data_IF_664991061372
#
_entry.id   IF_664991061372
#
_cell.length_a   1.000
_cell.length_b   1.000
_cell.length_c   1.000
_cell.angle_alpha   90.00
_cell.angle_beta   90.00
_cell.angle_gamma   90.00
#
_symmetry.space_group_name_H-M   'P 1'
#
loop_
_entity.id
_entity.type
_entity.pdbx_description
1 polymer ?
#
# COMPACT_ATOMS: atom_id res chain seq x y z
N UNK A 1 20.33 19.82 23.19
CA UNK A 1 21.40 20.19 22.75
C UNK A 1 23.01 18.49 23.46
N UNK A 2 23.25 18.12 22.55
CA UNK A 2 24.59 17.77 22.96
C UNK A 2 24.93 16.89 21.33
N UNK A 3 26.28 17.26 20.77
CA UNK A 3 27.10 17.15 19.84
C UNK A 3 27.72 16.34 20.34
N UNK A 4 28.38 15.19 19.89
CA UNK A 4 29.20 14.44 19.86
C UNK A 4 30.18 14.29 18.64
N UNK A 5 31.64 14.83 18.89
CA UNK A 5 32.77 14.89 17.60
C UNK A 5 33.78 13.58 18.40
N UNK A 6 34.17 12.96 17.14
CA UNK A 6 35.72 12.31 17.16
C UNK A 6 36.78 13.61 16.92
N UNK A 7 37.64 13.81 17.41
CA UNK A 7 38.71 14.71 17.56
C UNK A 7 40.07 14.24 16.59
N UNK A 8 40.60 14.28 15.14
CA UNK A 8 40.99 14.01 14.35
C UNK A 8 42.50 14.11 15.21
N UNK A 9 43.21 13.01 15.01
CA UNK A 9 44.46 13.24 15.33
C UNK A 9 45.29 12.43 13.97
N UNK A 10 45.83 13.67 12.92
CA UNK A 10 46.20 12.88 11.48
C UNK A 10 46.21 13.88 10.45
N UNK A 11 47.88 14.55 10.08
CA UNK A 11 47.84 15.51 8.91
C UNK A 11 47.70 14.52 7.44
N UNK A 12 46.35 14.82 7.24
CA UNK A 12 45.82 14.82 5.29
C UNK A 12 45.28 15.77 4.98
N UNK A 13 45.35 15.90 3.18
CA UNK A 13 44.64 17.25 2.85
C UNK A 13 43.34 17.98 3.38
N UNK A 14 43.27 19.16 4.25
CA UNK A 14 42.49 20.04 4.65
C UNK A 14 41.70 20.52 3.60
N UNK A 15 40.22 19.84 3.28
CA UNK A 15 39.00 20.10 3.05
C UNK A 15 38.27 20.33 4.43
N UNK A 16 38.92 20.44 5.17
CA UNK A 16 38.11 20.70 6.29
C UNK A 16 37.11 21.39 6.57
N UNK A 17 35.62 20.89 6.94
CA UNK A 17 34.28 22.25 7.17
C UNK A 17 34.71 22.73 8.47
N UNK A 18 34.25 23.72 8.74
CA UNK A 18 34.62 25.20 10.11
C UNK A 18 33.18 24.83 10.37
N UNK A 19 32.89 24.98 11.95
CA UNK A 19 31.67 25.54 12.93
C UNK A 19 32.35 26.55 13.69
N UNK A 20 32.17 27.67 13.71
CA UNK A 20 32.01 28.95 14.48
C UNK A 20 30.94 28.92 15.57
N UNK A 21 31.37 28.33 16.97
CA UNK A 21 30.38 29.09 18.25
C UNK A 21 31.21 29.34 19.31
N UNK A 22 30.74 30.44 19.89
CA UNK A 22 30.88 31.24 21.04
C UNK A 22 32.86 31.85 20.67
N UNK A 23 32.41 31.49 19.58
CA UNK A 23 34.04 32.39 19.28
C UNK A 23 34.83 31.50 18.66
N UNK A 24 35.27 30.32 19.15
CA UNK A 24 35.78 29.60 18.62
C UNK A 24 35.31 28.84 17.60
N UNK A 25 36.61 28.28 16.87
CA UNK A 25 36.54 27.53 15.88
C UNK A 25 37.47 26.00 15.76
N UNK A 26 36.83 24.98 15.05
CA UNK A 26 37.36 24.18 15.47
C UNK A 26 37.02 23.17 14.05
N UNK A 27 38.46 22.36 13.66
CA UNK A 27 38.08 21.46 12.26
C UNK A 27 38.27 20.24 12.59
N UNK A 28 37.01 19.74 11.69
CA UNK A 28 36.33 18.17 11.50
C UNK A 28 36.30 17.50 9.99
N UNK A 29 36.69 16.19 10.24
CA UNK A 29 36.42 15.40 8.71
C UNK A 29 35.43 15.27 8.33
N UNK A 30 34.19 15.52 9.41
CA UNK A 30 32.27 15.56 9.05
C UNK A 30 31.31 15.59 10.28
N UNK A 31 30.68 15.56 10.17
CA UNK A 31 29.34 15.83 11.41
C UNK A 31 28.24 15.14 10.76
N UNK A 32 27.24 14.78 11.62
CA UNK A 32 26.03 14.29 11.30
C UNK A 32 25.06 15.13 12.24
N UNK A 33 24.66 16.29 11.52
CA UNK A 33 23.83 16.74 11.64
C UNK A 33 22.63 16.71 12.49
N UNK A 34 21.54 16.85 13.46
CA UNK A 34 19.86 16.24 14.13
C UNK A 34 19.62 17.72 14.17
N UNK A 35 19.02 17.97 13.08
CA UNK A 35 18.04 19.18 13.64
C UNK A 35 16.61 19.07 13.87
N UNK A 36 16.05 17.76 13.90
CA UNK A 36 14.93 17.35 14.11
C UNK A 36 14.27 17.28 12.60
N UNK A 37 12.73 17.49 12.76
CA UNK A 37 11.92 16.98 11.67
C UNK A 37 10.92 17.96 11.52
N UNK A 38 10.31 18.99 10.18
CA UNK A 38 9.09 19.68 10.12
C UNK A 38 8.48 18.77 9.35
N UNK A 39 7.49 18.39 9.78
CA UNK A 39 6.27 17.31 9.16
C UNK A 39 5.35 17.88 8.20
N UNK A 40 5.16 17.72 6.63
CA UNK A 40 4.73 18.03 5.69
C UNK A 40 2.83 17.99 6.18
N UNK A 41 2.46 18.56 7.20
CA UNK A 41 0.97 17.92 7.75
C UNK A 41 -0.36 18.92 7.21
N UNK A 42 -0.26 20.08 6.63
CA UNK A 42 -0.99 21.45 6.18
C UNK A 42 -1.90 20.64 5.67
N UNK A 43 -2.08 19.84 4.64
CA UNK A 43 -3.41 19.00 4.29
C UNK A 43 -3.71 18.49 5.14
N UNK A 44 -3.39 17.60 5.93
CA UNK A 44 -4.15 16.56 7.14
C UNK A 44 -5.01 17.56 7.70
N UNK A 45 -4.19 18.95 8.45
CA UNK A 45 -5.25 20.37 9.25
C UNK A 45 -6.16 20.60 8.41
N UNK A 46 -5.95 21.23 7.41
CA UNK A 46 -6.90 21.23 6.08
C UNK A 46 -8.19 20.06 6.14
N UNK A 47 -7.65 19.44 6.39
CA UNK A 47 -9.29 18.23 6.81
C UNK A 47 -9.81 17.89 7.67
N UNK A 48 -9.03 18.13 9.11
CA UNK A 48 -9.39 18.39 10.33
C UNK A 48 -8.43 17.12 11.25
N UNK A 49 -7.68 16.42 10.60
CA UNK A 49 -7.05 15.28 11.26
C UNK A 49 -6.23 15.70 12.32
N UNK A 50 -6.27 14.94 13.30
CA UNK A 50 -5.99 15.18 14.87
C UNK A 50 -4.45 14.81 14.31
N UNK A 51 -3.54 15.51 14.80
CA UNK A 51 -1.80 15.93 14.85
C UNK A 51 -1.37 15.65 16.26
N UNK A 52 -0.67 14.80 16.38
CA UNK A 52 -0.10 14.45 17.80
C UNK A 52 0.87 16.02 18.11
N UNK A 53 1.39 15.36 19.75
CA UNK A 53 2.02 17.15 20.04
C UNK A 53 3.54 17.03 19.24
N UNK A 54 4.17 15.77 18.92
CA UNK A 54 5.63 16.00 18.50
C UNK A 54 5.11 16.43 16.49
N UNK A 55 4.11 16.78 16.35
CA UNK A 55 3.67 17.67 14.36
C UNK A 55 3.45 16.30 13.86
N UNK A 56 3.32 14.72 14.12
CA UNK A 56 2.83 13.76 13.40
C UNK A 56 1.39 13.72 13.22
N UNK A 57 1.40 13.34 12.35
CA UNK A 57 -0.11 12.82 12.02
C UNK A 57 -0.83 11.47 12.74
N UNK A 58 -1.96 11.75 13.70
CA UNK A 58 -1.75 10.58 14.12
C UNK A 58 -2.85 9.72 13.60
N UNK A 59 -2.51 8.60 14.14
CA UNK A 59 -2.87 7.03 12.57
C UNK A 59 -3.42 5.89 13.54
N UNK A 60 -4.29 4.98 13.37
CA UNK A 60 -4.12 3.89 13.89
C UNK A 60 -3.05 2.23 13.25
N UNK A 61 -2.92 1.37 13.49
CA UNK A 61 -2.05 0.46 12.67
C UNK A 61 -2.29 0.70 11.28
N UNK A 62 -3.43 0.23 10.79
CA UNK A 62 -3.47 0.55 9.26
C UNK A 62 -3.53 2.13 8.54
N UNK A 63 -2.67 2.90 9.43
CA UNK A 63 -2.93 4.25 8.75
C UNK A 63 -3.96 5.24 8.75
N UNK A 64 -5.06 4.69 9.16
CA UNK A 64 -6.63 5.29 9.78
C UNK A 64 -6.52 6.46 10.23
N UNK A 65 -6.74 7.83 9.68
CA UNK A 65 -6.34 9.46 11.21
C UNK A 65 -8.01 9.35 11.50
N UNK A 66 -7.75 10.52 12.04
CA UNK A 66 -9.62 10.66 12.74
C UNK A 66 -10.38 10.94 11.91
N UNK A 67 -10.00 11.35 10.61
CA UNK A 67 -10.90 11.72 9.82
C UNK A 67 -11.61 10.07 8.84
N UNK A 68 -13.14 10.17 8.50
CA UNK A 68 -13.02 9.01 8.12
C UNK A 68 -12.69 9.30 6.54
N UNK A 69 -11.93 7.94 5.77
CA UNK A 69 -12.07 8.02 4.52
C UNK A 69 -10.38 8.60 3.92
N UNK A 70 -9.76 8.87 5.38
CA UNK A 70 -8.22 9.83 5.38
C UNK A 70 -6.83 8.96 5.85
N UNK A 71 -6.42 8.38 4.97
CA UNK A 71 -4.98 7.41 5.54
C UNK A 71 -3.64 8.08 5.25
N UNK A 72 -3.04 8.25 6.25
CA UNK A 72 -1.29 8.79 6.06
C UNK A 72 -0.25 7.56 6.28
N UNK A 73 0.72 7.71 5.78
CA UNK A 73 1.85 6.59 6.09
C UNK A 73 3.07 7.32 5.71
N UNK A 74 4.23 6.48 6.30
CA UNK A 74 4.96 7.43 5.85
C UNK A 74 5.87 7.91 7.10
N UNK A 75 6.58 8.99 6.85
CA UNK A 75 7.50 10.17 7.29
C UNK A 75 6.36 11.10 8.15
N UNK A 76 5.07 11.59 7.79
CA UNK A 76 4.03 12.52 8.33
C UNK A 76 3.34 11.20 9.77
N UNK A 77 3.67 10.36 10.07
CA UNK A 77 3.06 9.22 10.86
C UNK A 77 4.13 9.20 12.09
N UNK A 78 3.85 8.88 12.93
CA UNK A 78 4.62 8.13 14.26
C UNK A 78 5.24 7.04 13.97
N UNK A 79 6.68 7.12 14.40
CA UNK A 79 7.52 6.09 13.74
C UNK A 79 9.35 6.57 13.39
N UNK A 80 9.96 5.33 12.66
CA UNK A 80 11.10 5.80 11.72
C UNK A 80 11.08 5.89 10.25
N UNK A 81 11.11 7.24 10.16
CA UNK A 81 11.15 7.97 8.72
C UNK A 81 12.20 6.80 7.99
N UNK A 82 12.02 5.94 7.52
CA UNK A 82 12.82 4.49 6.80
C UNK A 82 12.08 4.13 5.88
N UNK A 83 12.41 4.27 3.94
CA UNK A 83 11.65 4.34 2.66
C UNK A 83 10.56 2.23 3.34
N UNK A 84 11.68 1.63 3.53
CA UNK A 84 11.12 0.15 3.58
C UNK A 84 10.09 0.50 4.82
N UNK A 85 9.86 0.92 5.74
CA UNK A 85 9.09 1.01 6.67
C UNK A 85 7.60 1.78 6.04
N UNK A 86 7.95 3.05 5.47
CA UNK A 86 7.02 3.76 4.36
C UNK A 86 6.19 2.33 3.22
N UNK A 87 7.23 1.89 2.53
CA UNK A 87 6.63 1.18 2.16
C UNK A 87 5.82 -0.22 2.92
N UNK A 88 5.70 -0.72 3.65
CA UNK A 88 5.46 -1.99 4.62
C UNK A 88 3.83 -1.17 4.88
N UNK A 89 3.96 0.41 5.63
CA UNK A 89 2.60 1.07 5.75
C UNK A 89 1.77 1.12 5.04
N UNK A 90 2.25 1.92 3.65
CA UNK A 90 1.24 2.14 2.51
C UNK A 90 0.63 0.63 1.86
N UNK A 91 1.46 -0.21 2.05
CA UNK A 91 0.91 -1.87 1.38
C UNK A 91 -0.26 -1.71 2.57
N UNK A 92 0.06 -2.30 4.00
CA UNK A 92 -1.03 -2.37 4.99
C UNK A 92 -2.59 -1.16 4.94
N UNK A 93 -1.82 0.40 4.57
CA UNK A 93 -2.92 0.94 4.52
C UNK A 93 -3.74 0.67 3.18
N UNK A 94 -3.50 0.57 1.91
CA UNK A 94 -3.92 0.13 0.95
C UNK A 94 -4.81 -1.19 1.09
N UNK A 95 -4.39 -2.19 2.08
CA UNK A 95 -5.01 -3.46 2.07
C UNK A 95 -6.44 -3.08 2.96
N UNK A 96 -6.31 -1.84 3.94
CA UNK A 96 -7.37 -1.41 4.62
C UNK A 96 -8.31 -0.69 4.09
N UNK A 97 -7.70 0.19 2.98
CA UNK A 97 -8.56 0.99 1.97
C UNK A 97 -9.38 0.10 1.17
N UNK A 98 -8.74 -1.00 0.90
CA UNK A 98 -9.72 -2.06 -0.24
C UNK A 98 -10.17 -2.39 0.43
N UNK A 99 -10.41 -3.15 1.69
CA UNK A 99 -11.39 -4.11 2.70
C UNK A 99 -12.56 -3.09 3.03
N UNK A 100 -12.29 -1.92 3.30
CA UNK A 100 -13.36 -0.51 3.82
C UNK A 100 -14.42 -0.04 3.01
N UNK A 101 -13.44 -0.19 1.12
CA UNK A 101 -14.41 0.09 -0.08
C UNK A 101 -14.92 -0.64 -0.25
N UNK A 102 -14.65 -2.19 0.46
CA UNK A 102 -15.28 -3.47 -0.13
C UNK A 102 -16.43 -3.70 -0.08
N UNK A 103 -17.68 -4.11 -1.31
CA UNK A 103 -19.24 -3.83 -1.01
C UNK A 103 -19.47 -5.43 -0.22
N UNK A 104 -19.23 -5.88 0.50
CA UNK A 104 -18.86 -7.65 0.65
C UNK A 104 -18.42 -7.33 2.50
N UNK A 105 -19.42 -8.25 2.75
CA UNK A 105 -20.25 -8.91 2.74
C UNK A 105 -21.71 -8.00 2.38
N UNK A 106 -22.28 -8.26 1.03
CA UNK A 106 -23.81 -7.77 0.98
C UNK A 106 -24.52 -8.25 1.55
N UNK A 107 -25.91 -7.46 2.14
CA UNK A 107 -26.94 -8.45 2.61
C UNK A 107 -27.56 -9.31 1.34
N UNK A 108 -27.98 -10.68 2.36
CA UNK A 108 -29.01 -11.59 1.31
C UNK A 108 -29.96 -10.87 0.25
N UNK A 109 -30.42 -9.67 1.13
CA UNK A 109 -31.62 -9.53 1.23
C UNK A 109 -31.54 -8.19 -0.51
N UNK A 110 -30.21 -7.36 -0.04
CA UNK A 110 -29.36 -6.88 -1.24
C UNK A 110 -29.21 -7.31 -2.79
N UNK A 111 -29.17 -9.12 -2.45
CA UNK A 111 -28.56 -10.31 -3.35
C UNK A 111 -29.98 -10.15 -4.27
N UNK A 112 -30.32 -10.94 -3.30
CA UNK A 112 -31.89 -10.90 -4.13
C UNK A 112 -32.59 -10.19 -5.25
N UNK A 113 -32.42 -8.67 -4.87
CA UNK A 113 -32.86 -7.56 -5.77
C UNK A 113 -32.18 -7.39 -6.76
N UNK A 114 -30.72 -8.28 -7.15
CA UNK A 114 -30.19 -8.18 -8.03
C UNK A 114 -30.39 -9.13 -9.13
N UNK A 115 -30.70 -10.52 -8.14
CA UNK A 115 -31.58 -11.29 -9.27
C UNK A 115 -30.64 -12.45 -9.20
N UNK A 116 -31.07 -13.54 -10.10
CA UNK A 116 -29.92 -15.17 -10.06
C UNK A 116 -28.52 -14.01 -11.55
N UNK A 117 -27.86 -15.22 -11.13
CA UNK A 117 -26.31 -14.27 -11.53
C UNK A 117 -26.37 -15.84 -12.88
N UNK A 118 -26.67 -14.74 -14.10
CA UNK A 118 -26.84 -15.94 -15.49
C UNK A 118 -25.40 -16.13 -15.72
N UNK A 119 -25.30 -16.80 -16.83
CA UNK A 119 -23.45 -17.76 -17.01
C UNK A 119 -23.59 -16.51 -18.03
N UNK A 120 -23.70 -15.27 -18.59
CA UNK A 120 -23.57 -14.38 -19.31
C UNK A 120 -22.77 -13.12 -18.51
N UNK A 121 -23.21 -13.34 -17.14
CA UNK A 121 -22.51 -12.18 -16.13
C UNK A 121 -21.14 -12.83 -15.09
N UNK A 122 -21.21 -14.27 -15.44
CA UNK A 122 -19.52 -14.53 -14.55
C UNK A 122 -18.84 -15.16 -15.45
N UNK A 123 -17.59 -14.01 -14.72
CA UNK A 123 -16.09 -13.68 -16.07
C UNK A 123 -15.82 -15.82 -16.33
N UNK A 124 -16.43 -16.37 -16.98
CA UNK A 124 -16.23 -17.57 -17.42
C UNK A 124 -15.42 -17.63 -19.00
N UNK A 125 -14.49 -18.78 -19.31
CA UNK A 125 -13.84 -18.82 -20.22
C UNK A 125 -15.39 -18.65 -21.53
N UNK A 126 -14.97 -17.63 -22.03
CA UNK A 126 -16.00 -17.48 -23.32
C UNK A 126 -16.21 -18.85 -24.06
N UNK A 127 -17.24 -18.93 -24.55
CA UNK A 127 -17.53 -20.24 -25.08
C UNK A 127 -16.67 -20.12 -26.25
N UNK A 128 -16.57 -19.74 -26.82
CA UNK A 128 -15.19 -19.45 -28.52
C UNK A 128 -14.14 -19.81 -27.01
N UNK A 129 -12.68 -19.49 -26.51
CA UNK A 129 -12.15 -19.90 -25.89
C UNK A 129 -12.36 -21.53 -24.93
N UNK A 130 -13.42 -21.81 -24.78
CA UNK A 130 -13.61 -23.16 -24.44
C UNK A 130 -14.09 -23.95 -25.39
N UNK A 131 -14.41 -23.71 -26.89
CA UNK A 131 -14.72 -24.51 -27.83
C UNK A 131 -13.17 -24.56 -28.52
N UNK A 132 -12.69 -23.69 -28.47
CA UNK A 132 -10.85 -23.57 -29.05
C UNK A 132 -10.12 -24.75 -27.99
N UNK A 133 -10.46 -24.43 -26.68
CA UNK A 133 -9.56 -25.40 -25.90
C UNK A 133 -9.80 -27.03 -25.63
N UNK A 134 -11.00 -26.89 -26.33
CA UNK A 134 -11.78 -28.57 -26.56
C UNK A 134 -11.03 -28.99 -27.45
N UNK A 135 -11.05 -28.34 -29.00
CA UNK A 135 -10.60 -28.43 -29.96
C UNK A 135 -8.83 -28.68 -30.10
N UNK A 136 -8.82 -27.92 -29.72
CA UNK A 136 -6.99 -27.74 -29.67
C UNK A 136 -6.25 -29.67 -29.06
N UNK A 137 -5.88 -30.19 -30.23
CA UNK A 137 -4.89 -31.33 -29.81
C UNK A 137 -3.62 -31.25 -28.96
N UNK A 138 -3.82 -30.10 -28.38
CA UNK A 138 -1.91 -30.16 -27.34
C UNK A 138 -1.71 -30.31 -26.74
N UNK A 139 -3.04 -30.34 -25.72
CA UNK A 139 -3.47 -30.64 -23.86
C UNK A 139 -2.70 -31.44 -23.06
N UNK A 140 -2.35 -31.99 -22.02
CA UNK A 140 -1.36 -32.62 -21.25
C UNK A 140 -1.76 -33.83 -21.43
N UNK A 141 -3.60 -34.07 -21.46
CA UNK A 141 -4.50 -34.90 -21.03
C UNK A 141 -4.90 -35.78 -21.67
N UNK A 142 -4.19 -35.76 -23.21
CA UNK A 142 -5.05 -36.08 -24.25
C UNK A 142 -6.33 -35.69 -24.91
N UNK A 143 -7.10 -36.11 -26.26
CA UNK A 143 -8.27 -35.74 -26.57
C UNK A 143 -9.29 -35.86 -25.20
N UNK A 144 -10.41 -34.70 -25.27
CA UNK A 144 -11.65 -34.54 -24.63
C UNK A 144 -12.55 -35.15 -25.60
N UNK A 145 -13.57 -36.27 -24.86
CA UNK A 145 -14.45 -36.98 -25.90
C UNK A 145 -15.50 -36.51 -25.45
N UNK A 146 -16.15 -35.58 -25.56
CA UNK A 146 -17.19 -34.50 -24.63
C UNK A 146 -17.78 -33.72 -26.08
N UNK A 147 -18.82 -33.63 -26.07
CA UNK A 147 -19.11 -32.66 -27.78
C UNK A 147 -19.61 -31.46 -27.32
N UNK A 148 -19.16 -30.39 -28.26
CA UNK A 148 -19.43 -28.98 -28.22
C UNK A 148 -21.05 -28.96 -27.94
N UNK A 149 -21.88 -29.28 -27.94
CA UNK A 149 -23.20 -29.20 -27.87
C UNK A 149 -23.25 -29.92 -26.53
N UNK A 150 -23.05 -30.67 -26.17
CA UNK A 150 -23.38 -31.04 -24.36
C UNK A 150 -22.50 -30.16 -23.42
N UNK A 151 -21.76 -29.55 -23.84
CA UNK A 151 -20.66 -28.17 -22.84
C UNK A 151 -21.46 -26.97 -23.01
N UNK A 152 -21.73 -26.41 -24.21
CA UNK A 152 -22.73 -25.16 -23.96
C UNK A 152 -24.43 -25.16 -24.35
N UNK A 153 -24.78 -26.11 -22.91
CA UNK A 153 -26.00 -26.30 -22.46
C UNK A 153 -26.98 -24.97 -21.84
N UNK A 154 -28.20 -25.32 -22.46
CA UNK A 154 -29.24 -23.91 -22.41
C UNK A 154 -28.48 -23.02 -20.55
N UNK A 155 -29.23 -21.79 -21.17
CA UNK A 155 -28.93 -20.39 -20.27
C UNK A 155 -29.59 -21.01 -19.26
N UNK A 156 -28.68 -21.55 -18.23
CA UNK A 156 -29.30 -22.25 -16.68
C UNK A 156 -28.10 -21.36 -15.86
N UNK A 157 -29.16 -20.68 -14.44
CA UNK A 157 -28.10 -20.26 -13.18
C UNK A 157 -26.82 -21.34 -13.38
N UNK A 158 -26.11 -20.25 -12.43
CA UNK A 158 -24.78 -20.76 -12.51
C UNK A 158 -25.19 -21.65 -10.91
N UNK A 159 -25.19 -22.93 -11.17
CA UNK A 159 -25.15 -24.05 -10.41
C UNK A 159 -23.93 -23.53 -8.68
N UNK A 160 -24.32 -23.01 -7.81
CA UNK A 160 -23.70 -22.64 -6.68
C UNK A 160 -23.59 -23.68 -5.86
N UNK A 161 -22.68 -24.78 -6.09
CA UNK A 161 -21.79 -25.87 -4.94
C UNK A 161 -20.39 -25.92 -5.03
#
# INVERSE_FOLDING_TARGET
ESFEFEDSEGQGPSGGRTESGGGTEREYKGGFPMYGSEYNTDLHESLGCAINDDGTVEVDDHGRTSVDGVYAVGDVTPGHNQIPVAMGQGAKAGIAIHMDLRPFPRSTEELDELGPVSSGEVPAVSQELLANAVAHEGHAAGPRVESVDEVLGDEQPADDD
#
